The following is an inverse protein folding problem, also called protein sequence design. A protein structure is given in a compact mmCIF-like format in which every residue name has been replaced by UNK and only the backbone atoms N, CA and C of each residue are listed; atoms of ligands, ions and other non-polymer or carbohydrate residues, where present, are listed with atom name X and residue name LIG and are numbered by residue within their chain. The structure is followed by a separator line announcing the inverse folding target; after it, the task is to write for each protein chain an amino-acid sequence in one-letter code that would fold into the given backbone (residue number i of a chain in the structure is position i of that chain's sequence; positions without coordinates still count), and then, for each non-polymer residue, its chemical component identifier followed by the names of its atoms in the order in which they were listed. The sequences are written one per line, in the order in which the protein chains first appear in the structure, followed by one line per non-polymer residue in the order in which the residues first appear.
data_IF_474801360389
#
_entry.id   IF_474801360389
#
_cell.length_a   1.000
_cell.length_b   1.000
_cell.length_c   1.000
_cell.angle_alpha   90.00
_cell.angle_beta   90.00
_cell.angle_gamma   90.00
#
_symmetry.space_group_name_H-M   'P 1'
#
loop_
_entity.id
_entity.type
_entity.pdbx_description
1 polymer ?
#
# COMPACT_ATOMS: atom_id res chain seq x y z
N UNK A 1 -13.66 -22.85 -12.89
CA UNK A 1 -13.43 -21.35 -13.08
C UNK A 1 -14.45 -20.48 -13.43
N UNK A 2 -14.63 -19.80 -12.55
CA UNK A 2 -16.42 -19.02 -11.84
C UNK A 2 -16.10 -17.61 -12.39
N UNK A 3 -16.64 -16.81 -12.98
CA UNK A 3 -16.99 -15.50 -13.88
C UNK A 3 -16.33 -14.68 -12.51
N UNK A 4 -16.36 -14.87 -11.31
CA UNK A 4 -15.80 -13.51 -10.45
C UNK A 4 -14.12 -13.79 -10.16
N UNK A 5 -13.42 -14.63 -10.77
CA UNK A 5 -11.64 -14.63 -11.30
C UNK A 5 -11.49 -14.31 -12.27
N UNK A 6 -12.41 -14.34 -13.33
CA UNK A 6 -12.35 -13.19 -14.04
C UNK A 6 -12.34 -11.39 -13.99
N UNK A 7 -13.27 -11.44 -13.72
CA UNK A 7 -13.63 -9.91 -13.02
C UNK A 7 -12.51 -9.34 -12.23
N UNK A 8 -11.96 -9.97 -11.48
CA UNK A 8 -10.35 -9.82 -10.85
C UNK A 8 -9.24 -9.34 -12.05
N UNK A 9 -9.41 -10.30 -12.96
CA UNK A 9 -8.33 -10.19 -14.19
C UNK A 9 -8.78 -9.11 -14.70
N UNK A 10 -9.80 -8.29 -15.36
CA UNK A 10 -10.00 -7.06 -15.68
C UNK A 10 -9.59 -5.35 -15.30
N UNK A 11 -9.50 -5.76 -14.05
CA UNK A 11 -8.47 -4.63 -13.50
C UNK A 11 -7.94 -4.33 -12.06
N UNK A 12 -6.69 -5.41 -12.23
CA UNK A 12 -5.13 -5.40 -11.49
C UNK A 12 -4.57 -4.95 -12.44
N UNK A 13 -3.73 -4.38 -11.78
CA UNK A 13 -2.80 -4.02 -12.45
C UNK A 13 -1.50 -4.95 -12.32
N UNK A 14 -0.74 -5.56 -13.53
CA UNK A 14 0.33 -6.34 -13.63
C UNK A 14 1.55 -5.24 -13.84
N UNK A 15 2.95 -5.38 -12.41
CA UNK A 15 4.13 -4.78 -12.40
C UNK A 15 4.87 -5.35 -12.01
N UNK A 16 6.17 -5.43 -12.86
CA UNK A 16 7.20 -6.22 -13.29
C UNK A 16 7.68 -6.00 -11.55
N UNK A 17 8.65 -6.89 -11.37
CA UNK A 17 9.27 -6.53 -9.71
C UNK A 17 11.09 -6.97 -10.42
N UNK A 18 10.84 -5.11 -10.64
CA UNK A 18 12.36 -4.86 -10.92
C UNK A 18 13.67 -5.45 -10.02
N UNK A 19 14.87 -5.47 -10.61
CA UNK A 19 15.93 -5.86 -9.69
C UNK A 19 16.55 -5.13 -8.82
N UNK A 20 16.55 -4.31 -9.41
CA UNK A 20 16.34 -2.98 -7.99
C UNK A 20 15.67 -2.71 -6.66
N UNK A 21 13.88 -3.25 -6.90
CA UNK A 21 13.05 -3.99 -6.30
C UNK A 21 13.75 -4.97 -5.03
N UNK A 22 14.00 -6.18 -5.84
CA UNK A 22 14.57 -6.93 -5.39
C UNK A 22 15.75 -7.57 -4.52
N UNK A 23 17.28 -6.10 -4.77
CA UNK A 23 17.93 -6.25 -4.00
C UNK A 23 17.58 -5.40 -2.66
N UNK A 24 16.74 -4.31 -2.88
CA UNK A 24 16.54 -3.79 -1.82
C UNK A 24 15.67 -4.61 -0.78
N UNK A 25 14.78 -5.28 -1.12
CA UNK A 25 13.94 -6.55 -0.40
C UNK A 25 15.09 -7.34 0.30
N UNK A 26 15.93 -8.13 -0.55
CA UNK A 26 17.33 -9.10 0.02
C UNK A 26 17.31 -7.80 1.35
N UNK A 27 18.29 -7.33 0.65
CA UNK A 27 19.09 -6.25 1.59
C UNK A 27 18.27 -5.61 2.82
N UNK A 28 16.96 -5.39 2.88
CA UNK A 28 15.41 -5.16 4.41
C UNK A 28 15.73 -6.47 4.69
N UNK A 29 15.42 -7.72 4.21
CA UNK A 29 15.41 -9.05 4.71
C UNK A 29 16.41 -9.36 5.21
N UNK A 30 17.40 -9.47 5.34
CA UNK A 30 18.85 -9.72 5.85
C UNK A 30 19.22 -8.78 6.89
N UNK A 31 18.85 -7.90 7.19
CA UNK A 31 18.83 -7.28 8.74
C UNK A 31 17.77 -7.84 9.07
N UNK A 32 16.98 -8.63 9.02
CA UNK A 32 15.90 -8.98 10.23
C UNK A 32 16.32 -10.07 11.23
N UNK A 33 15.77 -10.39 12.64
CA UNK A 33 16.64 -11.51 13.60
C UNK A 33 15.77 -12.69 13.21
N UNK A 34 14.65 -12.73 12.50
CA UNK A 34 13.84 -14.28 11.83
C UNK A 34 13.62 -14.27 10.44
N UNK A 35 13.71 -15.55 10.26
CA UNK A 35 12.97 -16.00 9.18
C UNK A 35 11.76 -15.63 8.58
N UNK A 36 10.98 -15.67 9.43
CA UNK A 36 9.01 -14.86 9.15
C UNK A 36 9.49 -13.36 9.37
N UNK A 37 10.22 -12.72 9.97
CA UNK A 37 10.40 -11.64 9.71
C UNK A 37 10.92 -10.69 8.61
N UNK A 38 12.10 -11.66 8.28
CA UNK A 38 12.80 -11.63 7.01
C UNK A 38 11.60 -11.76 5.63
N UNK A 39 11.37 -12.41 5.81
CA UNK A 39 10.41 -12.58 4.65
C UNK A 39 9.05 -11.57 4.50
N UNK A 40 8.45 -11.52 5.26
CA UNK A 40 7.54 -10.25 5.73
C UNK A 40 7.94 -9.23 5.35
N UNK A 41 9.42 -8.34 5.67
CA UNK A 41 9.93 -6.99 5.27
C UNK A 41 9.96 -7.62 3.87
N UNK A 42 10.93 -8.82 3.43
CA UNK A 42 10.92 -9.04 1.83
C UNK A 42 9.94 -8.70 1.20
N UNK A 43 8.61 -9.11 1.59
CA UNK A 43 7.21 -8.90 0.34
C UNK A 43 6.84 -7.81 0.45
N UNK A 44 6.67 -6.86 1.62
CA UNK A 44 5.99 -5.27 2.06
C UNK A 44 7.23 -4.45 0.63
N UNK A 45 8.38 -5.24 1.46
CA UNK A 45 9.30 -4.02 0.29
C UNK A 45 8.76 -4.39 -0.73
N UNK A 46 8.76 -5.17 -1.67
CA UNK A 46 8.01 -5.57 -2.84
C UNK A 46 7.05 -4.82 -3.32
N UNK A 47 5.80 -4.99 -2.62
CA UNK A 47 4.42 -4.50 -2.70
C UNK A 47 4.52 -2.74 -2.45
N UNK A 48 5.62 -2.20 -1.69
CA UNK A 48 6.06 -1.03 -1.67
C UNK A 48 6.32 -0.30 -2.95
N UNK A 49 7.58 -0.94 -3.82
CA UNK A 49 8.17 -0.95 -4.95
C UNK A 49 7.29 -1.06 -6.27
N UNK A 50 6.43 -1.91 -5.95
CA UNK A 50 5.36 -2.50 -7.39
C UNK A 50 4.33 -0.86 -7.19
N UNK A 51 3.97 -0.77 -6.25
CA UNK A 51 2.77 0.50 -5.77
C UNK A 51 3.58 1.92 -6.49
N UNK A 52 4.88 1.76 -5.76
CA UNK A 52 5.66 3.40 -6.16
C UNK A 52 5.80 3.85 -7.56
N UNK A 53 5.91 2.13 -8.19
CA UNK A 53 6.16 2.42 -9.93
C UNK A 53 4.88 2.37 -10.55
N UNK A 54 4.16 2.53 -9.96
CA UNK A 54 2.37 2.45 -10.71
C UNK A 54 2.18 4.06 -10.26
N UNK A 55 2.18 4.20 -9.27
CA UNK A 55 2.18 6.09 -8.79
C UNK A 55 2.76 6.76 -9.82
N UNK A 56 4.13 6.40 -9.93
CA UNK A 56 4.91 7.38 -10.81
C UNK A 56 4.52 7.49 -12.11
N UNK A 57 4.16 5.88 -12.88
CA UNK A 57 3.32 6.05 -14.05
C UNK A 57 2.32 6.81 -14.68
N UNK A 58 1.31 7.01 -13.50
CA UNK A 58 0.23 7.68 -13.44
C UNK A 58 0.77 8.87 -13.43
N UNK A 59 1.53 9.42 -12.75
CA UNK A 59 2.11 10.51 -12.57
C UNK A 59 1.87 11.45 -11.07
N UNK A 60 1.39 10.03 -10.54
CA UNK A 60 1.65 10.39 -8.64
C UNK A 60 3.23 10.86 -7.91
N UNK A 61 3.24 11.59 -7.33
CA UNK A 61 4.79 12.15 -6.55
C UNK A 61 4.87 11.60 -5.42
N UNK A 62 5.73 10.25 -5.20
CA UNK A 62 5.97 9.55 -4.14
C UNK A 62 7.20 9.46 -3.74
N UNK A 63 7.43 9.30 -2.29
CA UNK A 63 8.55 9.30 -1.53
C UNK A 63 9.09 7.83 -0.72
N UNK A 64 9.86 7.05 -1.17
CA UNK A 64 9.98 5.74 -0.41
C UNK A 64 10.74 6.61 0.90
N UNK A 65 11.77 7.20 0.63
CA UNK A 65 12.55 7.17 1.95
C UNK A 65 11.95 7.87 3.28
N UNK A 66 11.00 8.41 3.24
CA UNK A 66 10.19 9.16 4.40
C UNK A 66 9.25 8.10 5.04
N UNK A 67 8.64 7.13 4.00
CA UNK A 67 8.54 5.94 4.81
C UNK A 67 8.81 5.34 6.21
N UNK A 68 8.19 4.81 7.05
CA UNK A 68 8.54 4.01 8.39
C UNK A 68 8.86 2.81 7.13
N UNK A 69 8.76 2.48 6.42
CA UNK A 69 9.20 0.81 5.94
C UNK A 69 10.59 1.14 5.59
N UNK A 70 11.28 2.76 4.67
CA UNK A 70 12.23 2.43 4.76
C UNK A 70 13.42 2.78 6.08
N UNK A 71 12.34 2.93 7.00
CA UNK A 71 13.18 3.11 8.66
C UNK A 71 13.98 1.32 8.96
N UNK A 72 14.90 1.28 9.04
CA UNK A 72 15.24 0.25 9.71
C UNK A 72 14.76 -0.04 11.26
N UNK A 73 14.39 0.66 11.89
CA UNK A 73 13.73 0.47 13.30
C UNK A 73 12.39 0.05 13.41
N UNK A 74 12.31 0.68 12.66
CA UNK A 74 10.33 0.69 12.29
C UNK A 74 10.44 -1.05 11.28
N UNK A 75 10.76 -1.06 10.70
CA UNK A 75 10.59 -2.08 9.80
C UNK A 75 11.35 -3.75 10.81
N UNK A 76 12.21 -3.63 11.52
CA UNK A 76 12.16 -4.20 12.71
C UNK A 76 11.02 -4.62 13.86
N UNK A 77 10.60 -3.44 14.28
CA UNK A 77 9.40 -3.18 15.48
C UNK A 77 7.98 -3.51 14.89
N UNK A 78 6.96 -3.38 13.17
CA UNK A 78 6.06 -3.18 13.19
C UNK A 78 6.28 -3.83 11.61
N UNK A 79 4.89 -4.40 11.49
CA UNK A 79 4.35 -4.85 9.94
C UNK A 79 4.51 -3.86 9.03
N UNK A 80 5.16 -2.97 8.76
CA UNK A 80 5.15 -1.86 8.06
C UNK A 80 4.99 -1.95 6.62
N UNK A 81 4.49 -1.35 5.58
CA UNK A 81 4.48 -1.12 4.31
C UNK A 81 4.04 -0.20 3.66
N UNK A 82 4.12 0.98 4.15
CA UNK A 82 3.75 2.28 4.06
C UNK A 82 4.59 2.72 2.70
N UNK A 83 4.13 4.18 2.21
CA UNK A 83 4.50 4.18 0.94
C UNK A 83 3.87 6.09 1.33
N UNK A 84 4.76 6.69 1.25
CA UNK A 84 4.53 8.33 1.29
C UNK A 84 3.91 8.99 -0.07
N UNK A 85 2.95 9.69 -0.02
CA UNK A 85 2.31 10.28 -1.67
C UNK A 85 2.13 11.50 -1.26
N UNK A 86 3.02 12.81 -1.78
CA UNK A 86 3.73 13.97 -1.74
C UNK A 86 2.29 14.79 -1.64
N UNK A 87 2.06 15.23 -0.68
CA UNK A 87 1.29 16.23 -0.04
C UNK A 87 -0.19 16.08 -0.07
N UNK A 88 -0.41 14.40 0.43
CA UNK A 88 -2.06 13.75 0.37
C UNK A 88 -1.35 12.84 1.53
N UNK A 89 0.07 11.90 1.71
CA UNK A 89 -0.30 11.45 3.03
C UNK A 89 0.34 9.78 2.92
N UNK A 90 0.03 8.75 3.56
CA UNK A 90 0.75 7.48 3.82
C UNK A 90 -0.50 6.70 2.79
N UNK A 91 0.17 5.78 2.40
CA UNK A 91 -0.56 4.54 1.90
C UNK A 91 -0.08 3.63 2.40
N UNK A 92 -0.73 2.14 2.44
CA UNK A 92 -0.06 0.74 3.08
C UNK A 92 -0.29 -0.02 1.88
N UNK A 93 0.85 -0.53 1.39
CA UNK A 93 0.82 -1.58 0.52
C UNK A 93 1.00 -3.19 0.81
N UNK A 94 0.17 -3.72 1.09
CA UNK A 94 0.34 -4.99 1.74
C UNK A 94 -0.08 -6.33 0.74
N UNK A 95 1.24 -6.98 0.77
CA UNK A 95 1.46 -7.84 0.10
C UNK A 95 0.07 -8.98 0.27
N UNK A 96 -0.11 -9.97 -0.60
CA UNK A 96 -1.24 -11.51 -0.48
C UNK A 96 -0.38 -12.73 -1.74
N UNK A 97 -0.37 -14.07 -1.07
CA UNK A 97 -0.24 -14.59 -1.90
C UNK A 97 -1.23 -14.95 -2.82
N UNK A 98 -0.96 -15.43 -4.05
CA UNK A 98 -1.41 -15.49 -4.88
C UNK A 98 -2.84 -16.51 -4.53
N UNK A 99 -4.24 -16.36 -5.33
CA UNK A 99 -5.10 -16.81 -4.64
C UNK A 99 -5.77 -16.69 -3.25
N UNK A 100 -5.09 -15.69 -2.53
CA UNK A 100 -5.77 -15.34 -1.58
C UNK A 100 -7.20 -14.50 -1.45
N UNK A 101 -8.31 -14.72 -0.76
CA UNK A 101 -9.46 -13.97 -1.36
C UNK A 101 -9.50 -13.45 -0.02
N UNK A 102 -9.04 -12.82 1.38
CA UNK A 102 -8.64 -12.14 2.54
C UNK A 102 -7.41 -11.15 2.03
N UNK A 103 -7.13 -9.99 2.54
CA UNK A 103 -5.66 -9.60 3.27
C UNK A 103 -5.99 -9.27 4.63
N UNK A 104 -4.99 -9.59 5.27
CA UNK A 104 -4.87 -9.66 6.44
C UNK A 104 -4.25 -7.78 6.91
N UNK A 105 -4.81 -6.77 7.61
CA UNK A 105 -4.05 -6.00 8.70
C UNK A 105 -3.88 -5.52 9.51
N UNK A 106 -2.62 -5.46 10.08
CA UNK A 106 -1.51 -5.47 11.21
C UNK A 106 -2.95 -4.39 11.80
N UNK A 107 -2.73 -4.41 13.23
CA UNK A 107 -2.99 -3.61 14.11
C UNK A 107 -2.92 -1.98 13.94
N UNK A 108 -1.23 -2.24 14.08
CA UNK A 108 -0.11 -1.46 14.08
C UNK A 108 0.03 -0.17 12.62
N UNK A 109 -1.18 -0.82 11.60
CA UNK A 109 -0.46 -0.08 10.11
C UNK A 109 -2.46 0.48 9.92
N UNK A 110 -3.12 0.05 10.71
CA UNK A 110 -4.95 0.79 10.94
C UNK A 110 -5.29 2.14 10.50
N UNK A 111 -4.71 2.86 11.28
CA UNK A 111 -4.42 4.66 11.30
C UNK A 111 -3.70 4.63 10.57
N UNK A 112 -3.60 6.09 10.32
CA UNK A 112 -3.15 7.44 9.66
C UNK A 112 -2.58 7.07 8.32
N UNK A 113 -3.98 5.96 7.36
CA UNK A 113 -3.37 5.71 5.87
C UNK A 113 -4.86 6.73 5.19
N UNK A 114 -4.30 7.47 4.36
CA UNK A 114 -5.61 7.21 3.12
C UNK A 114 -5.50 6.44 2.23
N UNK A 115 -4.85 5.48 1.80
CA UNK A 115 -5.70 4.16 1.46
C UNK A 115 -4.48 2.74 1.86
N UNK A 116 -5.58 1.14 1.67
CA UNK A 116 -4.11 0.18 1.04
C UNK A 116 -4.87 -0.48 0.09
N UNK A 117 -3.45 -0.70 -0.48
CA UNK A 117 -3.32 -1.26 -1.48
C UNK A 117 -2.96 -2.62 -1.50
N UNK A 118 -3.70 -3.82 -1.99
CA UNK A 118 -3.43 -5.20 -2.31
C UNK A 118 -2.60 -5.76 -2.99
N UNK A 119 -1.84 -6.30 -2.79
CA UNK A 119 -0.25 -6.68 -3.64
C UNK A 119 -0.62 -8.57 -3.69
N UNK A 120 -1.34 -8.48 -5.07
CA UNK A 120 -0.28 -10.29 -4.97
C UNK A 120 0.93 -10.07 -5.34
N UNK A 121 1.76 -11.11 -4.55
CA UNK A 121 3.15 -11.23 -5.45
C UNK A 121 3.42 -13.10 -5.79
N UNK A 122 3.93 -12.73 -6.90
CA UNK A 122 4.00 -14.22 -7.71
C UNK A 122 5.42 -15.12 -7.06
N UNK A 123 4.77 -16.46 -7.05
CA UNK A 123 5.73 -17.05 -6.29
C UNK A 123 7.08 -17.20 -6.67
N UNK A 124 7.76 -16.59 -8.11
CA UNK A 124 8.79 -16.29 -8.63
C UNK A 124 9.40 -15.22 -8.00
N UNK A 125 8.62 -14.42 -7.53
CA UNK A 125 8.88 -12.51 -7.17
C UNK A 125 9.66 -12.12 -8.43
N UNK A 126 8.80 -12.30 -9.68
CA UNK A 126 9.00 -11.81 -10.64
C UNK A 126 7.71 -10.75 -11.36
N UNK A 127 6.40 -10.98 -10.75
CA UNK A 127 5.81 -9.98 -10.92
C UNK A 127 4.89 -9.73 -9.55
N UNK A 128 4.06 -8.39 -9.67
CA UNK A 128 3.32 -7.72 -8.45
C UNK A 128 2.59 -7.44 -9.28
N UNK A 129 1.03 -8.18 -9.25
CA UNK A 129 -0.31 -7.64 -9.74
C UNK A 129 -0.83 -7.10 -7.98
N UNK A 130 -1.19 -5.78 -8.72
CA UNK A 130 -1.57 -4.84 -7.84
C UNK A 130 -3.37 -4.92 -7.82
N UNK A 131 -4.33 -5.40 -6.93
CA UNK A 131 -5.35 -5.83 -6.94
C UNK A 131 -6.63 -4.76 -6.73
N UNK A 132 -6.41 -3.82 -6.33
CA UNK A 132 -7.47 -2.93 -5.58
C UNK A 132 -6.92 -2.18 -4.88
N UNK A 133 -7.54 -1.34 -4.08
CA UNK A 133 -7.52 -0.79 -2.96
C UNK A 133 -8.85 -0.38 -2.03
N UNK A 134 -8.45 0.20 -0.55
CA UNK A 134 -9.72 -0.20 0.43
C UNK A 134 -8.85 1.66 0.89
N UNK A 135 -10.45 2.17 1.20
CA UNK A 135 -10.07 3.78 1.84
C UNK A 135 -9.75 3.30 3.08
N UNK A 136 -10.22 2.52 3.87
CA UNK A 136 -10.33 2.32 5.56
C UNK A 136 -9.54 0.89 5.51
N UNK A 137 -8.93 1.13 6.89
CA UNK A 137 -8.82 -0.70 7.41
C UNK A 137 -9.81 -1.40 7.86
N UNK A 138 -10.03 -2.86 8.11
CA UNK A 138 -10.56 -3.76 8.58
C UNK A 138 -9.25 -4.59 8.97
N UNK A 139 -9.48 -5.49 10.01
CA UNK A 139 -8.59 -7.06 10.43
C UNK A 139 -8.25 -7.89 9.23
N UNK A 140 -9.75 -7.81 8.28
CA UNK A 140 -9.75 -8.84 7.39
C UNK A 140 -10.60 -8.12 6.16
N UNK A 141 -9.59 -7.52 5.03
CA UNK A 141 -10.32 -7.06 3.46
C UNK A 141 -10.35 -8.13 2.64
N UNK A 142 -11.92 -8.66 2.38
CA UNK A 142 -12.09 -9.33 1.33
C UNK A 142 -11.66 -8.48 -0.04
N UNK A 143 -10.99 -9.56 -0.89
CA UNK A 143 -10.02 -9.34 -1.94
C UNK A 143 -11.44 -8.66 -3.24
N UNK A 144 -12.77 -8.90 -3.12
CA UNK A 144 -13.57 -8.88 -3.87
C UNK A 144 -14.45 -7.97 -3.46
N UNK A 145 -13.94 -7.10 -2.50
CA UNK A 145 -14.63 -5.46 -1.92
C UNK A 145 -13.76 -4.59 -2.04
N UNK A 146 -12.39 -4.94 -2.86
CA UNK A 146 -11.70 -3.56 -3.13
C UNK A 146 -12.15 -2.98 -4.47
N UNK A 147 -11.80 -1.51 -3.99
CA UNK A 147 -12.18 -0.80 -5.39
C UNK A 147 -10.82 -0.93 -6.36
N UNK A 148 -11.49 -0.11 -7.75
CA UNK A 148 -10.88 -0.22 -8.79
C UNK A 148 -9.30 0.43 -8.85
N UNK A 149 -8.31 0.20 -9.21
CA UNK A 149 -7.27 1.20 -9.61
C UNK A 149 -7.27 2.87 -10.16
N UNK A 150 -8.20 2.45 -10.93
CA UNK A 150 -8.57 3.58 -12.04
C UNK A 150 -8.98 4.43 -11.29
N UNK A 151 -9.81 4.33 -9.92
CA UNK A 151 -10.78 5.31 -8.89
C UNK A 151 -9.96 5.92 -8.08
N UNK A 152 -8.82 5.47 -7.70
CA UNK A 152 -7.78 5.68 -6.45
C UNK A 152 -7.29 7.41 -7.02
N UNK A 153 -7.05 7.73 -8.19
CA UNK A 153 -6.74 8.86 -8.57
C UNK A 153 -8.13 10.04 -7.76
N UNK A 154 -9.18 10.03 -7.67
CA UNK A 154 -10.44 10.52 -7.70
C UNK A 154 -10.37 10.64 -5.68
N UNK A 155 -9.70 9.34 -5.47
CA UNK A 155 -9.83 8.66 -3.91
C UNK A 155 -8.55 10.10 -3.09
N UNK A 156 -7.27 10.20 -3.74
CA UNK A 156 -7.02 10.59 -3.54
C UNK A 156 -6.94 12.17 -3.54
N UNK A 157 -8.06 12.66 -4.21
CA UNK A 157 -8.19 14.25 -4.45
C UNK A 157 -9.24 14.67 -3.32
N UNK A 158 -9.81 13.77 -3.01
CA UNK A 158 -10.89 14.47 -2.56
C UNK A 158 -10.46 14.21 -1.04
N UNK A 159 -9.65 12.93 -0.75
CA UNK A 159 -8.62 12.92 1.06
C UNK A 159 -8.10 14.36 0.62
N UNK A 160 -7.50 14.91 -0.12
CA UNK A 160 -6.77 16.41 0.03
C UNK A 160 -7.66 17.75 0.43
N UNK A 161 -8.78 17.42 -0.06
CA UNK A 161 -9.50 18.92 -0.11
C UNK A 161 -10.41 18.72 1.38
N UNK A 162 -10.41 17.76 1.90
CA UNK A 162 -11.09 17.47 3.43
C UNK A 162 -9.99 17.45 4.63
N UNK A 163 -8.65 17.72 3.94
CA UNK A 163 -7.56 18.85 5.10
C UNK A 163 -6.93 19.99 4.74
N UNK A 164 -7.63 20.32 4.15
CA UNK A 164 -7.56 21.71 3.25
C UNK A 164 -8.95 22.30 3.75
N UNK A 165 -9.63 21.96 4.84
CA UNK A 165 -10.37 22.72 5.07
C UNK A 165 -9.81 23.60 6.01
N UNK A 166 -10.32 25.00 5.86
CA UNK A 166 -9.70 25.89 7.02
C UNK A 166 -10.93 25.73 8.35
N UNK A 167 -10.12 25.12 9.54
CA UNK A 167 -11.48 25.26 10.64
C UNK A 167 -11.55 27.36 10.70
N UNK A 168 -12.70 27.97 9.97
CA UNK A 168 -12.64 28.97 9.77
C UNK A 168 -13.31 29.13 11.38
N UNK A 169 -12.68 29.92 12.38
CA UNK A 169 -12.94 30.59 13.70
C UNK A 169 -14.31 31.04 13.74
N UNK A 170 -15.21 30.64 13.65
CA UNK A 170 -16.29 31.08 14.60
C UNK A 170 -16.55 31.87 15.75
N UNK A 171 -15.53 32.59 16.04
CA UNK A 171 -15.41 33.85 16.95
C UNK A 171 -15.47 35.22 16.83
N UNK A 172 -16.80 35.01 16.62
CA UNK A 172 -17.75 36.74 16.24
C UNK A 172 -18.96 36.52 16.73
N UNK A 173 -19.59 36.99 17.70
CA UNK A 173 -19.22 38.09 18.52
C UNK A 173 -19.66 38.10 19.87
N UNK A 174 -19.52 39.62 20.51
CA UNK A 174 -19.54 39.51 22.11
C UNK A 174 -21.08 40.25 22.21
N UNK A 175 -21.97 39.23 23.15
CA UNK A 175 -22.81 40.32 24.39
C UNK A 175 -22.26 39.50 25.82
#
# INVERSE_FOLDING_TARGET
MTAKTQALEDWSIPMPITEYAQRIAKQFASEQPTQEKAQQVYLNTLAVCAVNNYLRIIGISTNLTVGDSWNKVMRLAVDVADLWVSNLGRLECRPVEPGSLNCHIPQEVRLDRIAYIIVEIDKQFTLATLLGFSPTAASELPINQLLTLESLPEHLNKSSQLKQEPWILNSAKPC
#
